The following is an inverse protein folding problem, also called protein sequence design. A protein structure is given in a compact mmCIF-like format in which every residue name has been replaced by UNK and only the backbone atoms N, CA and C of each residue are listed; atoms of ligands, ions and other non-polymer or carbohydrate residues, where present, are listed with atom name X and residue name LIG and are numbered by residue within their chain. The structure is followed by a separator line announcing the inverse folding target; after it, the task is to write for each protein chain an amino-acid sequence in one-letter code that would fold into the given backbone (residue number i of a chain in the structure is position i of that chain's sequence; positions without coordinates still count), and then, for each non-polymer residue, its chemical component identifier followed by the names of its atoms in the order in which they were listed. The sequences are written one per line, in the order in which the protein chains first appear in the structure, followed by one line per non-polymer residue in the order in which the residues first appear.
data_IF_095564730623
#
_entry.id   IF_095564730623
#
_cell.length_a   1.000
_cell.length_b   1.000
_cell.length_c   1.000
_cell.angle_alpha   90.00
_cell.angle_beta   90.00
_cell.angle_gamma   90.00
#
_symmetry.space_group_name_H-M   'P 1'
#
loop_
_entity.id
_entity.type
_entity.pdbx_description
1 polymer ?
#
# COMPACT_ATOMS: atom_id res chain seq x y z
N UNK A 1 -0.47 -13.22 1.05
CA UNK A 1 -0.49 -13.31 2.19
C UNK A 1 -0.31 -14.40 2.19
N UNK A 2 1.16 -15.21 2.80
CA UNK A 2 1.79 -15.96 3.38
C UNK A 2 0.82 -16.37 4.76
N UNK A 3 1.70 -18.06 5.05
CA UNK A 3 1.16 -18.53 6.16
C UNK A 3 1.33 -18.21 7.50
N UNK A 4 2.66 -17.33 7.63
CA UNK A 4 3.07 -16.28 8.57
C UNK A 4 2.93 -15.31 8.36
N UNK A 5 1.58 -14.97 7.62
CA UNK A 5 1.20 -13.38 7.77
C UNK A 5 1.59 -12.03 6.96
N UNK A 6 2.57 -12.64 6.66
CA UNK A 6 3.86 -11.61 5.38
C UNK A 6 2.72 -11.34 4.21
N UNK A 7 3.18 -9.96 4.08
CA UNK A 7 1.83 -9.47 2.70
C UNK A 7 3.02 -9.40 1.54
N UNK A 8 2.61 -9.37 0.34
CA UNK A 8 3.60 -8.99 -0.13
C UNK A 8 2.48 -8.39 -1.79
N UNK A 9 3.16 -6.90 -2.35
CA UNK A 9 2.16 -6.57 -3.72
C UNK A 9 2.90 -6.81 -4.74
N UNK A 10 2.28 -7.60 -5.43
CA UNK A 10 2.41 -8.54 -6.49
C UNK A 10 2.43 -7.98 -7.88
N UNK A 11 3.13 -7.83 -9.10
CA UNK A 11 2.58 -7.15 -10.44
C UNK A 11 1.92 -8.68 -11.55
N UNK A 12 0.94 -8.57 -11.73
CA UNK A 12 0.80 -9.92 -12.46
C UNK A 12 1.29 -10.26 -13.48
N UNK A 13 2.98 -9.73 -14.03
CA UNK A 13 3.26 -9.71 -14.95
C UNK A 13 4.38 -10.69 -15.16
N UNK A 14 4.56 -11.53 -13.55
CA UNK A 14 5.46 -11.73 -13.65
C UNK A 14 5.43 -13.02 -12.67
N UNK A 15 6.01 -14.29 -12.65
CA UNK A 15 6.30 -15.44 -11.93
C UNK A 15 6.71 -14.41 -10.24
N UNK A 16 6.38 -15.37 -9.26
CA UNK A 16 6.41 -14.64 -7.92
C UNK A 16 7.03 -15.19 -7.32
N UNK A 17 8.32 -15.27 -6.99
CA UNK A 17 9.59 -16.00 -6.28
C UNK A 17 9.62 -16.00 -5.01
N UNK A 18 9.48 -17.09 -3.93
CA UNK A 18 9.96 -17.07 -2.73
C UNK A 18 10.74 -18.16 -1.93
N UNK A 19 10.71 -17.88 -0.34
CA UNK A 19 11.49 -19.36 -0.28
C UNK A 19 10.27 -20.10 0.28
N UNK A 20 8.96 -19.73 0.36
CA UNK A 20 7.74 -20.59 0.12
C UNK A 20 7.40 -21.19 -1.05
N UNK A 21 8.06 -21.06 -1.98
CA UNK A 21 8.19 -21.76 -3.08
C UNK A 21 7.77 -20.73 -4.65
N UNK A 22 7.23 -20.60 -5.92
CA UNK A 22 6.95 -19.96 -6.78
C UNK A 22 5.34 -20.36 -6.99
N UNK A 23 5.15 -19.11 -7.17
CA UNK A 23 3.40 -18.77 -7.64
C UNK A 23 3.64 -18.49 -8.97
N UNK A 24 2.72 -19.51 -9.82
CA UNK A 24 3.14 -19.10 -11.36
C UNK A 24 2.08 -17.56 -11.78
N UNK A 25 2.68 -17.23 -12.92
CA UNK A 25 1.62 -16.26 -13.93
C UNK A 25 0.33 -16.55 -13.83
N UNK A 26 -0.01 -17.87 -14.08
CA UNK A 26 -1.25 -18.19 -14.78
C UNK A 26 -2.15 -18.34 -13.26
N UNK A 27 -1.26 -18.47 -12.46
CA UNK A 27 -1.89 -18.74 -10.75
C UNK A 27 -2.59 -17.36 -10.93
N UNK A 28 -1.60 -16.44 -10.80
CA UNK A 28 -2.12 -15.31 -10.15
C UNK A 28 -3.29 -14.42 -11.01
N UNK A 29 -3.38 -14.40 -12.14
CA UNK A 29 -4.49 -14.05 -13.19
C UNK A 29 -5.70 -15.01 -13.19
N UNK A 30 -5.35 -16.29 -12.60
CA UNK A 30 -7.11 -16.86 -12.45
C UNK A 30 -7.22 -16.62 -10.34
N UNK A 31 -6.35 -16.19 -10.00
CA UNK A 31 -6.80 -16.08 -8.43
C UNK A 31 -7.86 -14.91 -8.56
N UNK A 32 -8.13 -14.43 -7.83
CA UNK A 32 -9.53 -13.54 -7.26
C UNK A 32 -9.45 -13.67 -5.69
N UNK A 33 -10.20 -12.33 -5.07
CA UNK A 33 -10.02 -11.78 -3.52
C UNK A 33 -10.61 -13.04 -2.88
N UNK A 34 -9.83 -13.47 -1.64
CA UNK A 34 -10.82 -14.50 -0.92
C UNK A 34 -9.92 -15.89 -1.23
N UNK A 35 -9.52 -16.20 -2.46
CA UNK A 35 -8.97 -17.59 -2.56
C UNK A 35 -7.82 -17.71 -1.98
N UNK A 36 -7.04 -19.06 -1.90
CA UNK A 36 -5.74 -19.36 -1.59
C UNK A 36 -4.70 -20.66 -2.91
N UNK A 37 -4.00 -20.10 -3.01
CA UNK A 37 -2.97 -20.68 -3.83
C UNK A 37 -1.87 -21.58 -2.89
N UNK A 38 -1.79 -22.55 -3.52
CA UNK A 38 -0.69 -23.39 -3.19
C UNK A 38 0.97 -23.35 -4.26
N UNK A 39 1.87 -23.23 -3.18
CA UNK A 39 2.72 -23.34 -4.44
C UNK A 39 3.24 -24.96 -4.75
N UNK A 40 4.28 -24.62 -5.37
CA UNK A 40 4.78 -25.99 -5.82
C UNK A 40 5.28 -27.09 -4.18
N UNK A 41 5.83 -26.53 -3.29
CA UNK A 41 6.30 -26.76 -1.74
C UNK A 41 4.99 -27.02 -1.38
N UNK A 42 3.71 -27.10 -1.57
CA UNK A 42 2.72 -27.23 -1.01
C UNK A 42 2.30 -26.45 0.21
N UNK A 43 3.01 -25.31 0.33
CA UNK A 43 2.97 -23.67 1.10
C UNK A 43 1.61 -22.84 0.62
N UNK A 44 0.88 -22.26 1.25
CA UNK A 44 -0.61 -22.03 1.19
C UNK A 44 -0.24 -20.16 1.13
N UNK A 45 -0.41 -19.76 0.08
CA UNK A 45 -0.90 -17.90 -0.02
C UNK A 45 -2.43 -17.65 -0.34
N UNK A 46 -2.62 -16.39 0.80
CA UNK A 46 -4.39 -15.86 0.22
C UNK A 46 -3.92 -14.77 -0.24
N UNK A 47 -5.40 -14.92 -0.95
CA UNK A 47 -5.17 -13.37 -1.91
C UNK A 47 -6.23 -12.58 -1.20
N UNK A 48 -5.71 -11.01 -1.23
CA UNK A 48 -6.48 -10.27 0.23
C UNK A 48 -6.38 -8.67 -0.88
N UNK A 49 -7.90 -8.29 -0.70
CA UNK A 49 -7.98 -7.43 -0.99
C UNK A 49 -6.86 -5.80 -0.62
N UNK A 50 -6.43 -5.67 -1.28
CA UNK A 50 -5.09 -4.28 -0.36
C UNK A 50 -5.79 -2.97 0.42
N UNK A 51 -5.33 -2.91 1.01
CA UNK A 51 -6.00 -1.87 1.88
C UNK A 51 -4.75 -0.71 1.78
N UNK A 52 -4.75 0.72 2.00
CA UNK A 52 -3.71 2.05 1.62
C UNK A 52 -3.06 1.51 2.72
N UNK A 53 -3.19 1.15 4.10
CA UNK A 53 -1.98 0.58 4.98
C UNK A 53 -0.90 -0.68 4.36
N UNK A 54 -1.21 -1.36 3.36
CA UNK A 54 -0.63 -2.22 3.15
C UNK A 54 0.11 -1.78 1.96
N UNK A 55 -0.14 -0.75 0.93
CA UNK A 55 0.71 -0.02 0.30
C UNK A 55 1.57 0.35 0.96
N UNK A 56 1.40 1.41 2.28
CA UNK A 56 2.88 1.97 2.64
C UNK A 56 3.14 0.99 3.53
N UNK A 57 2.74 0.23 4.21
CA UNK A 57 3.92 -0.88 4.49
C UNK A 57 4.83 -1.45 3.35
N UNK A 58 4.56 -1.87 2.30
CA UNK A 58 4.92 -2.98 1.13
C UNK A 58 5.77 -1.52 0.74
N UNK A 59 5.56 -0.48 0.16
CA UNK A 59 6.25 0.76 -0.60
C UNK A 59 7.65 0.57 -0.37
N UNK A 60 8.55 1.00 -1.06
CA UNK A 60 9.90 1.09 -0.89
C UNK A 60 9.94 2.65 -0.43
N UNK A 61 10.43 2.67 0.76
CA UNK A 61 11.04 3.77 1.74
C UNK A 61 12.52 4.89 1.52
N UNK A 62 12.49 5.28 1.02
CA UNK A 62 13.67 6.37 0.37
C UNK A 62 13.34 7.50 1.80
N UNK A 63 12.87 8.09 2.68
CA UNK A 63 12.47 8.53 3.92
C UNK A 63 11.98 8.39 4.60
N UNK A 64 11.54 8.54 6.18
CA UNK A 64 11.27 8.80 7.72
C UNK A 64 9.57 8.64 7.28
N UNK A 65 8.64 7.88 7.35
CA UNK A 65 7.42 8.22 7.13
C UNK A 65 6.51 8.26 8.57
N UNK A 66 5.41 9.26 8.68
CA UNK A 66 4.50 9.02 10.01
C UNK A 66 3.62 7.66 10.07
N UNK A 67 3.67 7.40 11.58
CA UNK A 67 3.19 5.91 11.70
C UNK A 67 1.75 6.12 11.87
N UNK A 68 0.91 5.25 11.47
CA UNK A 68 -0.38 5.15 12.19
C UNK A 68 -1.19 5.98 13.36
N UNK A 69 -0.03 5.77 14.19
CA UNK A 69 -0.75 6.52 15.64
C UNK A 69 -0.35 8.34 15.65
N UNK A 70 0.50 8.50 14.76
CA UNK A 70 0.50 9.72 14.96
C UNK A 70 -0.20 10.27 13.50
N UNK A 71 -0.71 9.71 12.22
CA UNK A 71 -1.18 9.56 11.38
C UNK A 71 -3.01 10.06 11.93
N UNK A 72 -3.43 9.54 12.99
CA UNK A 72 -4.69 9.46 13.74
C UNK A 72 -4.94 10.85 14.24
N UNK A 73 -3.84 11.06 14.96
CA UNK A 73 -3.41 12.53 15.69
C UNK A 73 -3.85 13.49 14.58
N UNK A 74 -3.18 13.40 13.63
CA UNK A 74 -3.17 14.34 12.66
C UNK A 74 -4.76 14.83 12.46
N UNK A 75 -5.07 13.46 11.79
CA UNK A 75 -6.95 13.60 11.74
C UNK A 75 -8.19 14.00 12.27
N UNK A 76 -7.52 13.56 13.79
CA UNK A 76 -8.46 14.03 14.74
C UNK A 76 -8.29 15.11 14.98
N UNK A 77 -7.12 15.81 14.68
CA UNK A 77 -7.04 17.17 15.18
C UNK A 77 -7.64 18.37 14.25
N UNK A 78 -7.35 18.30 12.85
CA UNK A 78 -7.78 18.65 11.71
C UNK A 78 -8.81 18.55 11.40
N UNK A 79 -9.86 17.80 12.10
CA UNK A 79 -11.35 17.13 11.20
C UNK A 79 -11.13 17.10 10.07
N UNK A 80 -10.15 16.13 9.28
CA UNK A 80 -10.15 16.01 8.26
C UNK A 80 -11.18 14.76 7.32
N UNK A 81 -11.85 14.93 6.69
CA UNK A 81 -12.93 14.60 6.01
C UNK A 81 -13.10 14.20 4.12
N UNK A 82 -13.80 13.17 4.47
CA UNK A 82 -14.57 13.14 2.51
C UNK A 82 -14.53 14.69 1.98
N UNK A 83 -14.20 14.54 1.11
CA UNK A 83 -14.28 16.13 -0.10
C UNK A 83 -13.70 17.24 0.15
N UNK A 84 -12.61 17.28 1.24
CA UNK A 84 -12.09 17.84 1.52
C UNK A 84 -10.56 18.34 -0.03
N UNK A 85 -10.34 19.30 0.87
CA UNK A 85 -9.16 20.08 -0.57
C UNK A 85 -7.84 19.96 1.03
N UNK A 86 -6.53 19.36 0.57
CA UNK A 86 -5.46 19.18 1.45
C UNK A 86 -4.17 19.58 1.27
N UNK A 87 -3.40 20.47 1.81
CA UNK A 87 -2.18 20.69 1.54
C UNK A 87 -1.29 19.96 2.53
N UNK A 88 -0.15 19.49 2.23
CA UNK A 88 1.17 18.58 2.42
C UNK A 88 2.19 19.43 2.28
N UNK A 89 3.37 19.30 2.72
CA UNK A 89 4.39 19.60 2.38
C UNK A 89 5.36 18.77 3.10
N UNK A 90 5.81 18.43 1.76
CA UNK A 90 6.94 16.98 2.41
C UNK A 90 6.64 15.79 1.87
N UNK A 91 6.69 15.35 0.25
CA UNK A 91 5.89 14.40 -0.18
C UNK A 91 6.34 13.40 0.33
N UNK A 92 7.99 13.41 0.42
CA UNK A 92 8.23 12.06 1.09
C UNK A 92 8.37 10.70 0.23
N UNK A 93 8.18 10.00 0.73
CA UNK A 93 7.88 8.59 0.23
C UNK A 93 6.28 8.13 -0.11
N UNK A 94 5.62 9.56 -0.10
CA UNK A 94 4.04 9.60 -0.50
C UNK A 94 2.63 8.66 0.29
N UNK A 95 3.24 8.49 1.51
CA UNK A 95 3.14 7.80 2.31
C UNK A 95 1.81 8.83 3.12
N UNK A 96 1.95 9.59 3.43
CA UNK A 96 0.75 10.85 4.01
C UNK A 96 -0.07 11.07 2.91
N UNK A 97 0.11 11.27 1.57
CA UNK A 97 -0.30 12.19 0.18
C UNK A 97 -1.56 10.60 0.06
N UNK A 98 -0.71 9.25 0.18
CA UNK A 98 -1.67 7.83 0.19
C UNK A 98 -3.54 8.00 1.32
N UNK A 99 -2.49 8.46 2.54
CA UNK A 99 -3.68 8.41 3.97
C UNK A 99 -4.50 8.87 3.56
N UNK A 100 -4.44 10.13 3.36
CA UNK A 100 -5.26 11.73 2.86
C UNK A 100 -5.81 11.35 1.94
N UNK A 101 -5.43 10.71 0.59
CA UNK A 101 -6.09 10.82 -0.71
C UNK A 101 -7.38 9.70 -0.03
N UNK A 102 -6.92 8.71 0.54
CA UNK A 102 -7.96 7.74 1.06
C UNK A 102 -9.02 8.39 1.80
N UNK A 103 -8.71 9.52 2.86
CA UNK A 103 -9.83 9.80 3.88
C UNK A 103 -10.49 10.98 2.90
N UNK A 104 -9.94 11.46 1.82
CA UNK A 104 -11.20 13.12 1.27
C UNK A 104 -11.96 12.11 0.07
N UNK A 105 -11.47 10.91 0.13
CA UNK A 105 -12.27 10.33 -1.52
C UNK A 105 -12.15 10.86 -2.48
N UNK A 106 -12.62 10.85 -3.41
CA UNK A 106 -13.01 10.64 -5.09
C UNK A 106 -13.57 12.21 -5.29
N UNK A 107 -14.54 12.39 -3.94
CA UNK A 107 -14.66 13.90 -4.17
C UNK A 107 -13.55 14.88 -3.61
N UNK A 108 -12.96 14.89 -3.09
CA UNK A 108 -11.48 15.37 -2.51
C UNK A 108 -10.33 15.89 -3.29
N UNK A 109 -9.29 16.66 -2.63
CA UNK A 109 -8.13 16.29 -3.28
C UNK A 109 -6.98 17.01 -2.15
N UNK A 110 -5.65 16.06 -2.59
CA UNK A 110 -4.50 16.57 -2.03
C UNK A 110 -3.35 17.00 -2.78
N UNK A 111 -3.06 18.12 -2.30
CA UNK A 111 -2.14 18.86 -2.49
C UNK A 111 -0.65 18.44 -2.00
N UNK A 112 0.20 17.88 -2.59
CA UNK A 112 1.88 18.25 -1.75
C UNK A 112 2.45 18.54 -2.43
N UNK A 113 4.07 18.67 -1.99
CA UNK A 113 4.66 19.85 -2.21
C UNK A 113 6.03 18.77 -1.53
N UNK A 114 7.36 18.91 -3.11
CA UNK A 114 8.43 18.29 -1.79
C UNK A 114 9.34 19.11 -3.03
N UNK A 115 10.62 20.04 -2.50
CA UNK A 115 11.41 20.15 -2.88
C UNK A 115 12.93 19.98 -3.46
N UNK A 116 12.85 18.96 -2.93
CA UNK A 116 13.99 17.78 -3.65
C UNK A 116 13.65 17.23 -4.88
N UNK A 117 14.34 17.66 -5.56
CA UNK A 117 13.40 16.81 -6.55
C UNK A 117 13.60 14.86 -6.86
N UNK A 118 14.67 14.43 -6.03
CA UNK A 118 14.60 12.93 -6.05
C UNK A 118 13.38 12.56 -5.14
N UNK A 119 13.07 13.12 -4.48
CA UNK A 119 11.97 12.98 -4.07
C UNK A 119 10.16 13.00 -4.64
N UNK A 120 10.50 14.38 -5.51
CA UNK A 120 9.48 14.62 -6.15
C UNK A 120 9.14 14.02 -7.41
N UNK A 121 9.84 13.17 -8.29
CA UNK A 121 9.74 12.37 -9.17
C UNK A 121 9.12 10.69 -8.73
#
# INVERSE_FOLDING_TARGET
MDERGKKYLIKEDREFQTDLGIIKKEQMERATIGDTIITHLNKEFKVIKPTVNDFIDLMDRRCSILIQKDIGTVLARTGLGSGYRVIDAGTGAGAIALNFGNVVGEKGKVFTYEIREDFAE
#
